data_IF_881528477725
#
_entry.id   IF_881528477725
#
_cell.length_a   1.000
_cell.length_b   1.000
_cell.length_c   1.000
_cell.angle_alpha   90.00
_cell.angle_beta   90.00
_cell.angle_gamma   90.00
#
_symmetry.space_group_name_H-M   'P 1'
#
loop_
_entity.id
_entity.type
_entity.pdbx_description
1 polymer ?
#
# COMPACT_ATOMS: atom_id res chain seq x y z
N UNK A 1 20.23 -13.86 5.52
CA UNK A 1 19.95 -12.84 5.00
C UNK A 1 20.38 -12.60 3.51
N UNK A 2 19.18 -12.12 2.74
CA UNK A 2 20.26 -11.94 1.23
C UNK A 2 21.00 -10.53 1.30
N UNK A 3 22.29 -10.14 0.26
CA UNK A 3 23.52 -9.88 0.56
C UNK A 3 23.06 -8.33 0.62
N UNK A 4 23.38 -7.43 1.32
CA UNK A 4 22.71 -6.41 1.16
C UNK A 4 24.07 -5.51 -0.49
N UNK A 5 23.64 -4.80 -1.12
CA UNK A 5 23.84 -4.08 -2.31
C UNK A 5 24.96 -3.04 -1.49
N UNK A 6 26.07 -3.47 -1.78
CA UNK A 6 27.07 -2.22 -1.58
C UNK A 6 26.96 -0.12 -1.64
N UNK A 7 26.28 -0.28 -3.02
CA UNK A 7 26.16 1.16 -3.19
C UNK A 7 24.47 1.57 -3.69
N UNK A 8 23.92 1.05 -3.00
CA UNK A 8 22.49 1.34 -3.50
C UNK A 8 21.73 2.28 -1.68
N UNK A 9 20.92 3.06 -2.00
CA UNK A 9 20.20 3.90 -0.55
C UNK A 9 19.59 2.50 0.14
N UNK A 10 20.16 2.12 1.17
CA UNK A 10 20.02 0.93 2.24
C UNK A 10 18.59 0.88 2.34
N UNK A 11 17.80 1.98 2.34
CA UNK A 11 16.48 2.04 2.46
C UNK A 11 15.19 1.37 1.67
N UNK A 12 16.11 1.96 0.44
CA UNK A 12 15.15 1.54 -0.94
C UNK A 12 15.24 0.24 -1.13
N UNK A 13 16.28 -0.67 -0.73
CA UNK A 13 16.53 -2.38 -0.49
C UNK A 13 15.40 -2.70 0.05
N UNK A 14 15.12 -2.52 1.46
CA UNK A 14 13.97 -2.53 2.31
C UNK A 14 12.64 -2.90 1.63
N UNK A 15 12.09 -2.06 0.62
CA UNK A 15 11.16 -2.05 0.21
C UNK A 15 11.10 -2.81 -1.63
N UNK A 16 12.49 -2.97 -2.04
CA UNK A 16 12.11 -4.18 -3.03
C UNK A 16 12.00 -5.24 -2.32
N UNK A 17 12.80 -5.52 -0.96
CA UNK A 17 12.96 -7.19 -0.65
C UNK A 17 11.80 -7.53 -0.22
N UNK A 18 10.80 -6.59 0.03
CA UNK A 18 9.70 -6.76 0.56
C UNK A 18 8.40 -7.11 -0.07
N UNK A 19 8.66 -6.48 -1.51
CA UNK A 19 7.59 -6.37 -3.02
C UNK A 19 7.93 -7.50 -3.32
N UNK A 20 9.42 -8.24 -3.64
CA UNK A 20 10.07 -9.52 -3.95
C UNK A 20 9.07 -10.19 -3.17
N UNK A 21 9.71 -10.72 -2.04
CA UNK A 21 8.96 -11.93 -0.96
C UNK A 21 7.38 -11.79 -0.95
N UNK A 22 6.16 -10.86 -1.06
CA UNK A 22 5.05 -10.60 -1.66
C UNK A 22 4.63 -11.07 -2.76
N UNK A 23 5.12 -11.44 -4.09
CA UNK A 23 5.19 -11.50 -5.37
C UNK A 23 5.42 -12.72 -5.73
N UNK A 24 6.76 -13.60 -4.88
CA UNK A 24 7.04 -14.75 -4.37
C UNK A 24 6.38 -15.33 -3.88
N UNK A 25 5.74 -15.12 -3.60
CA UNK A 25 4.73 -15.66 -2.18
C UNK A 25 5.52 -16.33 -0.93
N UNK A 26 6.51 -15.43 -0.67
CA UNK A 26 7.04 -16.23 0.37
C UNK A 26 6.81 -15.53 1.75
N UNK A 27 5.59 -15.73 2.06
CA UNK A 27 4.57 -15.23 2.99
C UNK A 27 4.84 -15.43 4.82
N UNK A 28 5.90 -16.28 4.92
CA UNK A 28 6.75 -16.52 6.20
C UNK A 28 7.46 -15.60 6.30
N UNK A 29 8.44 -14.38 5.35
CA UNK A 29 9.42 -13.67 5.74
C UNK A 29 8.35 -12.13 5.36
N UNK A 30 7.11 -12.32 4.46
CA UNK A 30 6.93 -10.87 4.31
C UNK A 30 6.66 -10.04 4.90
N UNK A 31 5.84 -10.63 6.66
CA UNK A 31 5.52 -10.00 7.89
C UNK A 31 6.65 -9.26 8.39
N UNK A 32 7.56 -10.10 8.54
CA UNK A 32 9.38 -9.04 9.06
C UNK A 32 9.06 -8.13 8.22
N UNK A 33 10.04 -8.77 6.74
CA UNK A 33 10.25 -7.95 5.98
C UNK A 33 9.47 -6.03 6.14
N UNK A 34 8.08 -6.52 6.12
CA UNK A 34 7.06 -5.46 6.01
C UNK A 34 7.32 -4.77 7.55
N UNK A 35 7.68 -5.47 9.01
CA UNK A 35 8.05 -4.69 9.91
C UNK A 35 9.08 -3.91 10.09
N UNK A 36 10.04 -4.57 9.34
CA UNK A 36 11.69 -4.23 9.21
C UNK A 36 11.58 -2.54 8.74
N UNK A 37 10.59 -2.89 7.32
CA UNK A 37 10.80 -1.57 6.54
C UNK A 37 10.36 -0.52 7.12
N UNK A 38 9.02 -0.81 7.40
CA UNK A 38 8.47 0.18 8.68
C UNK A 38 9.84 1.07 9.57
N UNK A 39 10.29 0.24 10.80
CA UNK A 39 11.24 0.60 11.34
C UNK A 39 12.36 1.20 10.57
N UNK A 40 13.00 0.65 9.77
CA UNK A 40 14.00 1.76 8.76
C UNK A 40 13.34 2.81 8.20
N UNK A 41 12.03 3.26 8.05
CA UNK A 41 11.63 3.80 7.14
C UNK A 41 11.36 5.07 8.44
N UNK A 42 11.53 4.96 9.81
CA UNK A 42 11.39 5.85 10.85
C UNK A 42 12.65 6.90 10.88
N UNK A 43 13.31 6.35 10.69
CA UNK A 43 15.29 6.82 10.53
C UNK A 43 15.23 7.61 8.95
N UNK A 44 14.48 7.82 8.34
CA UNK A 44 14.75 8.26 7.12
C UNK A 44 13.18 8.83 6.34
N UNK A 45 12.86 9.31 7.75
CA UNK A 45 11.22 10.12 7.50
C UNK A 45 11.77 11.33 7.07
N UNK A 46 12.78 12.00 5.96
CA UNK A 46 14.14 12.96 4.88
C UNK A 46 13.52 12.15 3.65
N UNK A 47 13.62 11.14 3.45
CA UNK A 47 13.84 9.94 2.21
C UNK A 47 12.51 10.82 1.79
N UNK A 48 12.18 10.61 -0.02
CA UNK A 48 11.44 11.20 -0.88
C UNK A 48 10.37 9.25 -1.02
N UNK A 49 11.13 8.68 -0.58
CA UNK A 49 10.56 7.06 -0.52
C UNK A 49 9.89 6.68 0.90
N UNK A 50 9.84 7.97 2.09
CA UNK A 50 9.21 7.56 3.18
C UNK A 50 7.91 7.02 3.53
N UNK A 51 7.04 8.17 2.82
CA UNK A 51 5.22 7.81 2.44
C UNK A 51 5.25 6.92 1.38
N UNK A 52 6.44 5.99 0.89
CA UNK A 52 6.12 5.10 -0.36
C UNK A 52 6.23 3.43 0.53
N UNK A 53 6.84 3.73 1.90
CA UNK A 53 7.34 2.51 2.87
C UNK A 53 6.63 2.42 3.76
N UNK A 54 5.43 3.82 4.34
CA UNK A 54 4.38 3.63 5.29
C UNK A 54 3.05 3.09 4.17
N UNK A 55 2.87 3.13 3.26
CA UNK A 55 1.95 2.67 2.16
C UNK A 55 1.95 1.29 1.25
N UNK A 56 3.06 1.29 1.37
CA UNK A 56 3.51 -0.35 0.83
C UNK A 56 3.76 -1.18 1.77
N UNK A 57 4.20 -1.00 3.07
CA UNK A 57 4.26 -1.69 4.38
C UNK A 57 2.52 -2.21 4.48
N UNK A 58 1.77 -1.50 5.10
CA UNK A 58 0.65 -1.36 5.32
C UNK A 58 0.07 -2.65 4.37
N UNK A 59 -0.05 -1.71 3.31
CA UNK A 59 -0.62 -2.80 1.85
C UNK A 59 -0.76 -4.04 2.41
N UNK A 60 0.62 -4.68 2.25
CA UNK A 60 1.04 -6.12 2.44
C UNK A 60 0.63 -6.65 3.42
N UNK A 61 1.06 -5.64 4.56
CA UNK A 61 0.16 -6.49 5.99
C UNK A 61 -1.10 -7.02 5.86
N UNK A 62 -1.79 -6.02 5.16
CA UNK A 62 -3.48 -5.89 5.49
C UNK A 62 -3.63 -7.28 4.39
N UNK A 63 -3.35 -7.07 3.28
CA UNK A 63 -3.29 -8.36 2.44
C UNK A 63 -2.62 -9.62 3.34
N UNK A 64 -2.04 -10.06 4.28
CA UNK A 64 -1.42 -10.81 5.11
C UNK A 64 -2.85 -11.23 5.87
N UNK A 65 -3.09 -10.60 6.51
CA UNK A 65 -3.96 -10.09 7.64
C UNK A 65 -5.67 -10.88 7.09
N UNK A 66 -5.80 -10.33 5.69
CA UNK A 66 -7.23 -10.98 5.26
C UNK A 66 -6.99 -12.13 4.31
N UNK A 67 -5.86 -12.94 4.31
CA UNK A 67 -5.30 -14.11 3.80
C UNK A 67 -6.04 -14.92 5.12
N UNK A 68 -5.59 -14.58 6.02
CA UNK A 68 -6.01 -15.36 7.81
C UNK A 68 -6.98 -15.57 7.85
N UNK A 69 -8.27 -14.67 7.17
CA UNK A 69 -9.51 -14.28 7.10
C UNK A 69 -9.76 -13.24 8.67
N UNK A 70 -8.32 -12.72 8.90
CA UNK A 70 -8.90 -11.68 9.68
C UNK A 70 -9.24 -10.31 9.31
N UNK A 71 -10.46 -9.59 8.81
CA UNK A 71 -10.85 -8.83 8.28
C UNK A 71 -10.34 -7.66 8.77
N UNK A 72 -10.76 -7.25 10.29
CA UNK A 72 -10.58 -6.00 11.26
C UNK A 72 -9.21 -5.78 10.89
N UNK A 73 -8.24 -6.52 11.46
CA UNK A 73 -6.71 -6.29 11.12
C UNK A 73 -6.63 -5.52 10.08
N UNK A 74 -7.13 -7.02 8.70
CA UNK A 74 -6.50 -6.29 6.81
C UNK A 74 -7.92 -4.35 7.54
N UNK A 75 -8.29 -4.25 7.54
CA UNK A 75 -8.95 -2.79 7.93
C UNK A 75 -8.12 -1.65 8.53
N UNK A 76 -7.70 -2.15 9.65
CA UNK A 76 -6.85 -1.09 10.32
C UNK A 76 -5.39 -0.93 9.47
N UNK A 77 -5.01 -2.17 8.83
CA UNK A 77 -3.91 -1.46 7.95
C UNK A 77 -4.17 -0.78 7.14
N UNK A 78 -5.35 -1.16 6.29
CA UNK A 78 -5.74 0.20 5.15
C UNK A 78 -5.73 1.36 5.64
N UNK A 79 -6.46 1.41 6.93
CA UNK A 79 -6.38 3.04 7.56
C UNK A 79 -4.72 3.67 8.02
N UNK A 80 -4.18 2.93 8.51
CA UNK A 80 -2.34 3.02 8.36
C UNK A 80 -1.77 3.58 6.87
N UNK A 81 -2.16 2.84 6.09
CA UNK A 81 -1.37 2.82 4.83
C UNK A 81 -1.73 4.49 4.22
N UNK A 82 -2.93 4.72 4.43
CA UNK A 82 -2.96 6.25 4.36
C UNK A 82 -2.36 7.05 5.37
N UNK A 83 -2.04 6.82 6.22
CA UNK A 83 -1.60 7.57 7.22
C UNK A 83 -0.32 8.08 6.83
N UNK A 84 0.22 7.58 5.94
CA UNK A 84 1.48 8.68 5.40
C UNK A 84 1.51 10.37 5.22
N UNK A 85 2.59 10.50 5.02
CA UNK A 85 2.82 11.90 4.83
C UNK A 85 2.45 12.12 3.23
N UNK A 86 2.45 11.26 2.13
CA UNK A 86 2.81 11.09 0.57
C UNK A 86 3.93 10.91 0.27
N UNK A 87 3.55 10.56 -0.89
CA UNK A 87 5.09 10.80 -1.61
C UNK A 87 4.67 11.52 -3.18
N UNK A 88 6.45 11.46 -4.11
CA UNK A 88 6.14 12.28 -5.12
C UNK A 88 5.27 11.20 -6.43
N UNK A 89 5.44 10.01 -5.78
CA UNK A 89 4.57 8.36 -6.38
C UNK A 89 3.14 8.73 -6.23
N UNK A 90 2.81 8.72 -5.01
CA UNK A 90 1.27 8.22 -4.39
C UNK A 90 0.88 9.92 -4.72
N UNK A 91 1.38 11.11 -5.11
CA UNK A 91 1.04 12.54 -5.51
C UNK A 91 0.63 12.53 -7.10
N UNK A 92 1.02 11.70 -7.91
CA UNK A 92 1.04 11.75 -9.20
C UNK A 92 0.48 10.50 -9.40
N UNK A 93 0.59 8.97 -9.34
CA UNK A 93 -0.21 8.12 -9.92
C UNK A 93 -1.26 7.49 -8.77
N UNK A 94 -1.27 7.79 -7.47
CA UNK A 94 -1.89 7.22 -6.68
C UNK A 94 -1.89 6.35 -5.94
N UNK A 95 -2.75 6.15 -4.50
CA UNK A 95 -2.21 5.23 -3.90
C UNK A 95 -2.70 3.49 -4.53
N UNK A 96 -1.86 2.06 -4.03
CA UNK A 96 -2.53 1.35 -4.66
C UNK A 96 -4.09 0.92 -3.80
N UNK A 97 -4.56 -0.26 -4.36
CA UNK A 97 -6.06 -0.02 -4.16
C UNK A 97 -6.15 -1.49 -4.16
N UNK A 98 -5.18 -2.71 -4.13
CA UNK A 98 -5.36 -3.87 -4.24
C UNK A 98 -5.79 -4.13 -2.69
N UNK A 99 -5.52 -3.72 -1.80
CA UNK A 99 -6.08 -4.29 0.18
C UNK A 99 -7.77 -3.66 0.11
N UNK A 100 -7.78 -2.17 -0.36
CA UNK A 100 -9.20 -1.61 -0.70
C UNK A 100 -10.19 -2.63 -1.83
N UNK A 101 -9.75 -3.02 -2.53
CA UNK A 101 -10.57 -4.11 -3.83
C UNK A 101 -10.56 -5.32 -2.36
N UNK A 102 -9.60 -5.89 -2.02
CA UNK A 102 -10.05 -7.26 -1.50
C UNK A 102 -11.01 -7.01 -0.19
N UNK A 103 -11.04 -5.90 0.36
CA UNK A 103 -11.79 -5.50 1.61
C UNK A 103 -13.25 -5.31 0.76
N UNK A 104 -13.53 -4.61 -0.13
CA UNK A 104 -15.00 -4.50 -0.81
C UNK A 104 -15.19 -5.88 -1.38
N UNK A 105 -14.35 -6.99 -1.34
CA UNK A 105 -14.92 -8.06 -1.73
C UNK A 105 -15.62 -9.11 -0.07
N UNK A 106 -15.05 -8.35 0.88
CA UNK A 106 -15.16 -8.90 1.53
C UNK A 106 -16.35 -8.09 2.58
N UNK A 107 -17.31 -6.99 1.99
CA UNK A 107 -18.13 -6.50 2.22
C UNK A 107 -17.87 -4.94 3.12
N UNK A 108 -16.64 -4.98 3.34
CA UNK A 108 -15.84 -3.54 4.21
C UNK A 108 -15.92 -2.37 3.68
N UNK A 109 -17.35 -1.84 2.71
CA UNK A 109 -16.90 -0.80 2.00
C UNK A 109 -16.93 0.38 3.26
N UNK A 110 -17.70 0.83 4.29
CA UNK A 110 -17.05 1.74 5.21
C UNK A 110 -15.57 1.86 5.28
N UNK A 111 -15.05 1.10 5.74
CA UNK A 111 -13.63 1.33 5.51
C UNK A 111 -12.68 2.00 5.04
N UNK A 112 -13.35 1.37 2.99
CA UNK A 112 -12.65 1.62 2.23
C UNK A 112 -13.18 2.88 1.60
N UNK A 113 -14.15 2.95 1.90
CA UNK A 113 -14.91 4.95 1.88
C UNK A 113 -13.57 5.99 2.70
N UNK A 114 -13.83 5.31 4.06
CA UNK A 114 -13.01 6.08 4.88
C UNK A 114 -10.78 6.27 4.36
N UNK A 115 -10.65 5.30 4.07
CA UNK A 115 -9.45 5.32 3.06
C UNK A 115 -9.88 6.04 1.32
N UNK A 116 -10.41 5.98 0.70
CA UNK A 116 -10.59 6.98 -0.01
C UNK A 116 -10.72 8.76 0.05
N UNK A 117 -11.58 8.65 1.26
CA UNK A 117 -10.95 10.39 1.94
C UNK A 117 -9.68 10.91 2.40
N UNK A 118 -9.08 10.02 2.26
CA UNK A 118 -7.85 10.14 3.42
C UNK A 118 -6.85 10.30 2.01
N UNK A 119 -6.97 9.51 1.11
CA UNK A 119 -6.07 9.33 0.10
C UNK A 119 -6.72 10.59 -1.13
N UNK A 120 -7.15 11.93 -0.94
CA UNK A 120 -7.74 12.59 -0.71
C UNK A 120 -6.92 14.12 -0.56
N UNK A 121 -5.91 13.83 0.00
CA UNK A 121 -4.92 14.22 0.52
C UNK A 121 -3.61 14.14 0.08
N UNK A 122 -3.15 12.33 -0.47
CA UNK A 122 -2.18 11.84 -1.14
C UNK A 122 -1.94 12.54 -2.30
N UNK A 123 -3.47 12.49 -3.28
CA UNK A 123 -3.40 11.96 -4.30
C UNK A 123 -4.00 13.34 -5.60
N UNK A 124 -3.04 14.38 -5.76
CA UNK A 124 -3.90 15.69 -6.49
C UNK A 124 -3.85 14.97 -8.02
N UNK A 125 -3.23 14.23 -8.47
CA UNK A 125 -4.10 13.98 -10.10
C UNK A 125 -4.89 13.15 -9.89
N UNK A 126 -5.74 12.94 -9.26
CA UNK A 126 -6.66 12.29 -9.17
C UNK A 126 -8.08 12.07 -10.43
N UNK A 127 -7.83 13.26 -11.05
CA UNK A 127 -8.73 13.78 -12.02
C UNK A 127 -10.46 13.18 -11.99
N UNK A 128 -10.73 12.95 -10.56
CA UNK A 128 -11.88 12.94 -10.29
C UNK A 128 -12.22 11.68 -10.18
N UNK A 129 -11.22 10.39 -10.18
CA UNK A 129 -11.00 8.99 -9.99
C UNK A 129 -11.61 8.91 -8.39
N UNK A 130 -11.14 9.45 -7.78
CA UNK A 130 -11.40 9.37 -6.16
C UNK A 130 -13.10 9.50 -5.90
N UNK A 131 -13.41 10.49 -6.66
CA UNK A 131 -14.76 10.38 -6.30
C UNK A 131 -16.17 9.85 -7.09
N UNK A 132 -15.53 9.05 -8.27
CA UNK A 132 -15.95 8.18 -8.99
C UNK A 132 -15.88 7.04 -8.54
N UNK A 133 -14.66 6.50 -7.87
CA UNK A 133 -15.00 5.35 -6.91
C UNK A 133 -15.94 5.36 -5.90
N UNK A 134 -15.87 6.62 -5.24
CA UNK A 134 -16.25 6.42 -3.95
C UNK A 134 -18.02 6.68 -4.05
N UNK A 135 -18.39 7.01 -5.31
CA UNK A 135 -19.67 6.87 -5.85
C UNK A 135 -20.35 5.28 -6.27
N UNK A 136 -19.53 4.46 -6.77
CA UNK A 136 -19.67 3.91 -7.26
C UNK A 136 -19.96 2.30 -6.12
N UNK A 137 -18.72 2.79 -5.27
CA UNK A 137 -18.84 2.25 -3.37
C UNK A 137 -20.52 2.46 -2.93
N UNK A 138 -20.76 3.46 -3.16
CA UNK A 138 -21.93 3.96 -2.48
C UNK A 138 -23.46 3.39 -3.18
N UNK A 139 -23.57 3.05 -4.37
CA UNK A 139 -24.02 2.56 -5.27
C UNK A 139 -24.25 1.50 -5.29
N UNK A 140 -23.61 0.30 -4.05
CA UNK A 140 -23.34 -1.00 -4.18
C UNK A 140 -22.44 -1.58 -5.13
N UNK A 141 -21.65 -0.85 -6.04
CA UNK A 141 -20.70 -1.59 -7.10
C UNK A 141 -19.24 -1.47 -6.76
N UNK A 142 -18.72 -2.15 -7.55
CA UNK A 142 -17.37 -2.20 -7.36
C UNK A 142 -16.49 -1.09 -8.30
N UNK A 143 -15.59 -0.22 -7.79
CA UNK A 143 -15.12 0.69 -8.45
C UNK A 143 -14.14 -0.14 -9.34
N UNK A 144 -14.00 0.26 -10.82
CA UNK A 144 -12.54 -0.36 -11.26
C UNK A 144 -11.39 0.83 -11.20
N UNK A 145 -10.57 -0.27 -10.65
CA UNK A 145 -9.26 0.71 -10.03
C UNK A 145 -7.94 0.60 -10.83
N UNK A 146 -8.21 -0.30 -12.28
CA UNK A 146 -7.24 -0.15 -13.33
C UNK A 146 -5.84 -0.59 -12.79
N UNK A 147 -5.02 0.38 -13.06
CA UNK A 147 -3.70 0.26 -12.95
C UNK A 147 -3.12 0.57 -11.78
N UNK A 148 -4.11 1.31 -10.48
CA UNK A 148 -4.36 1.13 -9.45
C UNK A 148 -3.92 -0.05 -8.56
N UNK A 149 -4.62 -1.07 -9.33
CA UNK A 149 -4.31 -2.08 -8.32
C UNK A 149 -3.02 -3.08 -8.55
N UNK A 150 -1.92 -2.75 -9.44
CA UNK A 150 -0.63 -3.30 -9.12
C UNK A 150 0.69 -2.24 -9.15
N UNK A 151 0.18 -1.27 -9.45
CA UNK A 151 1.40 0.12 -8.74
C UNK A 151 1.70 -0.14 -7.73
N UNK A 152 3.01 0.30 -6.70
CA UNK A 152 3.94 0.33 -6.10
C UNK A 152 4.16 -0.77 -5.23
N UNK A 153 3.32 -1.95 -5.91
CA UNK A 153 3.11 -3.47 -5.28
C UNK A 153 3.83 -4.18 -6.23
N UNK A 154 4.67 -3.32 -7.16
CA UNK A 154 5.35 -4.44 -8.40
C UNK A 154 6.96 -3.72 -8.22
N UNK A 155 7.70 -4.59 -7.40
CA UNK A 155 9.21 -4.93 -7.50
C UNK A 155 9.94 -4.89 -8.71
N UNK A 156 9.46 -5.10 -9.63
CA UNK A 156 9.99 -5.01 -11.01
C UNK A 156 9.91 -3.08 -11.44
N UNK A 157 9.20 -2.82 -11.08
CA UNK A 157 9.15 -1.52 -10.98
C UNK A 157 9.50 0.07 -9.93
N UNK A 158 10.56 -0.77 -9.01
CA UNK A 158 11.31 -0.46 -8.12
C UNK A 158 12.77 -0.23 -8.12
N UNK A 159 13.22 0.72 -8.94
CA UNK A 159 14.76 0.39 -9.24
C UNK A 159 15.04 2.16 -9.51
#
# INVERSE_FOLDING_TARGET
MPPVPVTGNRFVYYGVSLLKAYGNSERHIVRRLAEDYLRVAERHADSRHYGNAIHQANTVLGLLELERGRINKAEEYLVRAADTPGSPQLSGFGPNMLLASKLLEAGRSRTVLEYLNRCGKLWKLSFGKLWQWKMAIRLGRRPDFGANLTHLLDYKSFG
#
